data_IF_767876385549
#
_entry.id   IF_767876385549
#
_cell.length_a   1.000
_cell.length_b   1.000
_cell.length_c   1.000
_cell.angle_alpha   90.00
_cell.angle_beta   90.00
_cell.angle_gamma   90.00
#
_symmetry.space_group_name_H-M   'P 1'
#
loop_
_entity.id
_entity.type
_entity.pdbx_description
1 polymer ?
#
# COMPACT_ATOMS: atom_id res chain seq x y z
N UNK A 1 9.68 1.61 -21.81
CA UNK A 1 10.54 1.42 -21.57
C UNK A 1 10.54 0.65 -20.15
N UNK A 2 11.86 0.38 -19.84
CA UNK A 2 12.09 -0.48 -18.63
C UNK A 2 11.81 0.75 -17.09
N UNK A 3 11.30 0.69 -16.13
CA UNK A 3 11.12 1.89 -15.04
C UNK A 3 12.23 1.86 -14.31
N UNK A 4 13.60 1.22 -14.75
CA UNK A 4 14.58 1.81 -14.34
C UNK A 4 16.24 2.07 -14.68
N UNK A 5 17.11 2.51 -14.39
CA UNK A 5 18.43 2.86 -14.76
C UNK A 5 19.19 2.26 -13.57
N UNK A 6 20.49 1.72 -13.49
CA UNK A 6 21.34 1.16 -12.71
C UNK A 6 21.17 0.18 -11.62
N UNK A 7 21.16 0.29 -10.25
CA UNK A 7 20.54 -0.97 -9.50
C UNK A 7 20.93 -0.44 -8.14
N UNK A 8 20.06 -0.77 -7.32
CA UNK A 8 19.94 -0.75 -6.05
C UNK A 8 20.29 -2.08 -5.32
N UNK A 9 20.78 -2.11 -4.04
CA UNK A 9 20.88 -2.97 -2.88
C UNK A 9 19.51 -2.53 -2.33
N UNK A 10 19.01 -4.14 -1.66
CA UNK A 10 17.66 -4.06 -0.31
C UNK A 10 18.40 -4.21 0.35
N UNK A 11 18.47 -3.44 1.79
CA UNK A 11 18.21 -3.11 2.89
C UNK A 11 16.97 -3.26 3.85
N UNK A 12 16.71 -3.96 4.79
CA UNK A 12 16.08 -3.90 5.38
C UNK A 12 15.81 -3.45 6.93
N UNK A 13 14.87 -3.35 7.72
CA UNK A 13 14.49 -3.41 8.88
C UNK A 13 13.14 -3.44 9.29
N UNK A 14 12.61 -4.09 10.21
CA UNK A 14 11.60 -4.61 10.90
C UNK A 14 11.36 -3.02 11.66
N UNK A 15 10.10 -2.61 11.22
CA UNK A 15 9.14 -1.94 11.84
C UNK A 15 8.17 -2.21 12.05
N UNK A 16 7.26 -1.27 12.13
CA UNK A 16 5.65 -1.40 12.83
C UNK A 16 5.44 -0.17 11.64
N UNK A 17 3.88 -1.10 11.37
CA UNK A 17 3.14 0.13 10.41
C UNK A 17 1.67 -0.17 10.60
N UNK A 18 0.90 1.24 10.46
CA UNK A 18 -0.70 1.14 10.35
C UNK A 18 -0.73 0.56 9.05
N UNK A 19 -2.07 0.29 9.01
CA UNK A 19 -2.95 -0.11 7.65
C UNK A 19 -3.11 1.19 7.20
N UNK A 20 -2.41 1.20 5.49
CA UNK A 20 -2.51 2.59 4.87
C UNK A 20 -3.96 2.75 4.52
N UNK A 21 -3.59 4.14 4.30
CA UNK A 21 -5.51 4.83 3.78
C UNK A 21 -5.79 4.05 2.43
N UNK A 22 -4.78 3.37 1.69
CA UNK A 22 -4.90 3.18 0.19
C UNK A 22 -5.16 1.64 0.27
N UNK A 23 -5.20 0.85 1.04
CA UNK A 23 -5.76 -0.48 0.91
C UNK A 23 -7.02 -0.68 1.25
N UNK A 24 -7.85 -1.76 0.05
CA UNK A 24 -9.13 -1.52 0.08
C UNK A 24 -9.61 -2.25 1.78
N UNK A 25 -9.00 -2.80 2.75
CA UNK A 25 -9.57 -3.04 3.72
C UNK A 25 -9.66 -1.73 5.18
N UNK A 26 -9.20 -0.49 4.50
CA UNK A 26 -9.28 0.64 5.42
C UNK A 26 -10.30 1.19 5.98
N UNK A 27 -11.05 1.08 4.98
CA UNK A 27 -12.97 1.78 4.93
C UNK A 27 -13.05 0.81 5.91
N UNK A 28 -13.25 -0.64 6.31
CA UNK A 28 -13.77 -1.52 6.98
C UNK A 28 -13.33 -1.86 8.08
N UNK A 29 -12.16 -1.94 8.04
CA UNK A 29 -11.22 -2.29 9.47
C UNK A 29 -11.05 -1.32 10.46
N UNK A 30 -10.73 0.05 9.88
CA UNK A 30 -10.18 1.47 10.34
C UNK A 30 -11.74 1.87 11.23
N UNK A 31 -13.16 1.83 10.18
CA UNK A 31 -14.08 2.50 11.02
C UNK A 31 -14.55 1.48 11.97
N UNK A 32 -14.07 0.29 11.95
CA UNK A 32 -14.71 -0.64 13.27
C UNK A 32 -13.89 -0.13 14.33
N UNK A 33 -12.63 0.15 14.11
CA UNK A 33 -12.35 1.00 15.12
C UNK A 33 -12.24 1.97 15.66
N UNK A 34 -12.54 2.98 14.63
CA UNK A 34 -12.91 4.30 15.04
C UNK A 34 -13.76 4.06 15.57
N UNK A 35 -15.15 3.74 15.30
CA UNK A 35 -16.91 3.51 15.91
C UNK A 35 -16.57 2.95 17.35
N UNK A 36 -15.83 1.97 17.21
CA UNK A 36 -15.46 1.67 19.21
C UNK A 36 -14.78 2.53 19.97
N UNK A 37 -13.94 2.99 19.45
CA UNK A 37 -13.11 4.41 20.33
C UNK A 37 -13.85 5.48 20.39
N UNK A 38 -14.29 6.49 19.72
CA UNK A 38 -14.70 7.29 19.36
C UNK A 38 -16.45 7.60 19.28
N UNK A 39 -17.43 6.53 19.88
CA UNK A 39 -18.98 6.27 19.87
C UNK A 39 -19.66 7.30 19.62
N UNK A 40 -18.83 8.73 20.15
CA UNK A 40 -19.77 9.79 20.35
C UNK A 40 -20.19 10.51 18.99
N UNK A 41 -18.92 10.27 18.15
CA UNK A 41 -18.55 10.76 17.04
C UNK A 41 -18.39 9.79 15.68
N UNK A 42 -19.24 8.81 15.68
CA UNK A 42 -19.21 7.48 14.78
C UNK A 42 -19.87 7.88 13.41
N UNK A 43 -18.58 6.91 12.57
CA UNK A 43 -18.88 7.32 11.41
C UNK A 43 -19.04 6.10 10.33
N UNK A 44 -19.63 6.64 9.00
CA UNK A 44 -20.13 5.20 8.28
C UNK A 44 -18.99 5.37 7.31
N UNK A 45 -18.55 5.82 7.01
CA UNK A 45 -17.20 5.37 6.00
C UNK A 45 -15.77 6.40 6.50
N UNK A 46 -14.53 5.78 6.52
CA UNK A 46 -13.39 6.76 6.72
C UNK A 46 -12.97 7.28 5.54
N UNK A 47 -14.12 7.00 4.38
CA UNK A 47 -13.83 8.23 3.10
C UNK A 47 -15.37 9.15 3.08
N UNK A 48 -16.52 9.12 3.45
CA UNK A 48 -17.68 9.80 3.47
C UNK A 48 -17.82 10.84 4.83
N UNK A 49 -17.96 12.36 4.15
CA UNK A 49 -18.48 13.20 4.13
C UNK A 49 -17.37 14.18 5.25
N UNK A 50 -16.59 13.68 5.55
CA UNK A 50 -15.24 14.36 6.80
C UNK A 50 -13.79 14.38 6.04
N UNK A 51 -13.81 14.61 4.78
CA UNK A 51 -12.86 14.40 4.01
C UNK A 51 -11.54 15.33 4.68
N UNK A 52 -11.92 16.66 4.57
CA UNK A 52 -10.83 17.66 5.64
C UNK A 52 -10.16 17.07 6.75
N UNK A 53 -11.06 16.05 7.48
CA UNK A 53 -10.90 15.96 8.95
C UNK A 53 -10.34 14.50 8.84
N UNK A 54 -10.42 13.94 7.76
CA UNK A 54 -9.66 11.88 6.98
C UNK A 54 -8.35 12.38 6.75
N UNK A 55 -8.20 12.88 6.00
CA UNK A 55 -7.02 13.53 5.51
C UNK A 55 -5.97 13.79 6.43
N UNK A 56 -6.04 14.53 7.41
CA UNK A 56 -4.83 14.67 8.02
C UNK A 56 -4.88 12.81 9.12
N UNK A 57 -5.89 12.41 9.01
CA UNK A 57 -5.77 10.72 9.83
C UNK A 57 -5.16 9.86 9.06
N UNK A 58 -5.46 10.06 7.70
CA UNK A 58 -4.56 9.37 6.52
C UNK A 58 -3.00 9.36 6.82
N UNK A 59 -2.67 10.73 6.76
CA UNK A 59 -1.39 11.62 6.51
C UNK A 59 -0.69 11.46 7.32
N UNK A 60 -1.08 11.22 9.06
CA UNK A 60 0.00 10.83 10.39
C UNK A 60 0.05 9.45 10.04
N UNK A 61 -0.68 8.72 9.36
CA UNK A 61 -0.46 7.25 9.64
C UNK A 61 0.26 6.39 8.23
N UNK A 62 0.54 7.30 7.14
CA UNK A 62 0.68 6.86 6.35
C UNK A 62 2.65 7.52 6.53
N UNK A 63 3.47 6.19 5.90
CA UNK A 63 4.83 6.69 5.63
C UNK A 63 5.09 7.86 5.11
N UNK A 64 6.58 8.20 5.60
CA UNK A 64 6.71 9.45 4.90
C UNK A 64 8.20 9.08 4.05
N UNK A 65 7.81 8.96 3.00
CA UNK A 65 9.01 8.72 1.48
C UNK A 65 10.54 8.63 1.67
N UNK A 66 11.00 7.66 0.82
CA UNK A 66 10.88 6.99 0.18
C UNK A 66 9.90 5.74 0.50
N UNK A 67 8.80 4.96 0.10
CA UNK A 67 7.87 4.24 0.89
C UNK A 67 8.38 2.60 0.05
N UNK A 68 9.21 2.24 0.31
CA UNK A 68 9.95 0.78 -0.01
C UNK A 68 9.42 -0.10 1.43
N UNK A 69 8.83 -1.46 0.77
CA UNK A 69 8.38 -2.41 1.81
C UNK A 69 8.96 -3.62 1.86
N UNK A 70 8.76 -4.85 2.40
CA UNK A 70 8.55 -5.73 2.68
C UNK A 70 7.55 -6.07 3.32
N UNK A 71 6.45 -6.85 2.77
CA UNK A 71 5.49 -7.00 3.84
C UNK A 71 4.61 -6.05 3.93
N UNK A 72 4.08 -5.38 5.33
CA UNK A 72 3.10 -4.42 5.51
C UNK A 72 1.62 -4.52 5.03
N UNK A 73 1.27 -3.20 4.47
CA UNK A 73 0.20 -2.63 4.27
C UNK A 73 0.44 -2.24 2.99
N UNK A 74 -0.37 -2.61 2.03
CA UNK A 74 0.37 -1.71 0.22
C UNK A 74 0.15 -0.13 0.04
N UNK A 75 0.56 0.23 -0.12
CA UNK A 75 0.18 1.51 -1.29
C UNK A 75 -0.08 1.73 -2.61
N UNK A 76 -0.91 2.43 -2.98
CA UNK A 76 -1.11 2.98 -4.12
C UNK A 76 -1.42 4.48 -4.42
N UNK A 77 -0.96 5.47 -5.29
CA UNK A 77 -1.20 6.60 -5.72
C UNK A 77 -2.54 6.64 -5.85
N UNK A 78 -2.99 5.56 -6.34
CA UNK A 78 -4.79 5.80 -7.13
C UNK A 78 -5.59 4.52 -6.11
N UNK A 79 -6.28 3.94 -6.75
CA UNK A 79 -7.10 3.21 -6.19
C UNK A 79 -7.04 1.95 -6.27
N UNK A 80 -6.33 0.90 -4.91
CA UNK A 80 -6.71 -0.55 -4.85
C UNK A 80 -7.43 -1.44 -5.70
N UNK A 81 -6.57 -2.06 -7.03
CA UNK A 81 -7.24 -2.65 -7.71
C UNK A 81 -8.21 -3.74 -7.29
N UNK A 82 -7.84 -4.35 -5.92
CA UNK A 82 -8.40 -5.07 -5.12
C UNK A 82 -9.70 -4.78 -4.89
N UNK A 83 -9.78 -3.22 -4.81
CA UNK A 83 -11.37 -2.60 -3.81
C UNK A 83 -12.75 -3.10 -5.12
N UNK A 84 -12.20 -3.25 -6.77
CA UNK A 84 -13.31 -3.47 -7.39
C UNK A 84 -13.17 -4.95 -7.71
N UNK A 85 -12.04 -5.81 -7.86
CA UNK A 85 -11.72 -7.16 -8.24
C UNK A 85 -12.18 -7.44 -6.99
N UNK A 86 -13.14 -8.77 -6.53
CA UNK A 86 -12.85 -9.58 -5.52
C UNK A 86 -12.00 -11.06 -6.00
N UNK A 87 -11.48 -10.99 -6.77
CA UNK A 87 -10.68 -12.16 -7.73
C UNK A 87 -9.60 -11.83 -7.01
N UNK A 88 -9.00 -10.59 -7.18
CA UNK A 88 -7.65 -9.79 -6.73
C UNK A 88 -7.60 -9.85 -4.97
N UNK A 89 -8.76 -10.10 -4.08
CA UNK A 89 -8.40 -10.11 -2.76
C UNK A 89 -8.29 -11.15 -2.39
N UNK A 90 -7.62 -12.58 -3.12
CA UNK A 90 -7.07 -13.42 -2.56
C UNK A 90 -5.24 -13.18 -2.82
N UNK A 91 -4.87 -11.89 -3.69
CA UNK A 91 -3.88 -11.45 -3.02
C UNK A 91 -3.69 -10.72 -1.78
N UNK A 92 -3.29 -11.32 -0.79
CA UNK A 92 -3.64 -10.64 0.44
C UNK A 92 -2.29 -10.06 1.61
N UNK A 93 -1.20 -9.96 0.53
CA UNK A 93 0.83 -9.92 1.34
C UNK A 93 1.47 -9.39 0.39
N UNK A 94 1.80 -8.23 0.48
CA UNK A 94 2.96 -7.51 0.16
C UNK A 94 3.84 -8.26 0.05
N UNK A 95 4.66 -8.94 -0.74
CA UNK A 95 5.72 -9.65 -1.34
C UNK A 95 6.81 -7.73 -1.07
N UNK A 96 6.54 -7.00 -2.08
CA UNK A 96 7.24 -6.62 -2.22
C UNK A 96 6.70 -4.95 -2.73
N UNK A 97 7.09 -3.80 -2.05
CA UNK A 97 6.45 -2.91 -2.82
C UNK A 97 7.91 -1.61 -3.09
N UNK A 98 7.90 -1.23 -4.12
CA UNK A 98 9.16 -0.22 -4.63
C UNK A 98 8.67 1.05 -5.20
N UNK A 99 8.84 2.11 -4.40
CA UNK A 99 8.27 3.51 -4.65
C UNK A 99 9.29 3.77 -6.03
N UNK A 100 8.91 5.04 -6.41
CA UNK A 100 9.77 6.15 -7.35
C UNK A 100 11.25 6.45 -6.86
N UNK A 101 12.57 6.15 -6.77
CA UNK A 101 13.36 6.74 -6.26
C UNK A 101 14.90 7.17 -7.30
N UNK A 102 15.74 8.05 -6.62
CA UNK A 102 16.43 8.68 -7.57
C UNK A 102 17.43 8.36 -7.01
N UNK A 103 18.57 7.80 -7.14
CA UNK A 103 20.23 8.20 -6.61
C UNK A 103 21.17 8.07 -7.78
N UNK A 104 22.22 9.54 -7.40
CA UNK A 104 22.64 9.76 -8.56
C UNK A 104 22.33 8.76 -9.48
N UNK A 105 22.89 8.59 -9.91
CA UNK A 105 22.75 7.94 -11.97
C UNK A 105 22.00 6.93 -12.55
N UNK A 106 21.40 6.34 -10.61
CA UNK A 106 20.64 4.95 -10.49
C UNK A 106 19.17 5.81 -10.01
N UNK A 107 17.81 4.99 -10.64
CA UNK A 107 16.76 5.01 -10.81
C UNK A 107 15.73 4.21 -10.63
N UNK A 108 14.57 4.44 -10.23
CA UNK A 108 13.41 3.80 -10.41
C UNK A 108 12.49 4.67 -10.76
N UNK A 109 11.48 4.61 -11.37
CA UNK A 109 10.46 5.77 -11.81
C UNK A 109 9.34 4.92 -12.13
N UNK A 110 8.12 4.87 -11.58
CA UNK A 110 6.80 4.30 -12.31
C UNK A 110 5.73 5.57 -12.88
N UNK A 111 5.73 6.00 -14.11
CA UNK A 111 4.80 6.56 -14.55
C UNK A 111 5.85 8.18 -13.85
N UNK A 112 4.55 8.93 -13.36
CA UNK A 112 5.01 10.34 -12.91
C UNK A 112 5.65 9.93 -11.34
N UNK A 113 6.22 9.61 -11.27
CA UNK A 113 7.07 9.72 -10.09
C UNK A 113 5.88 8.61 -8.66
N UNK A 114 5.50 7.04 -9.05
CA UNK A 114 4.46 6.51 -8.41
C UNK A 114 5.00 5.25 -7.96
N UNK A 115 4.25 4.61 -7.78
CA UNK A 115 4.54 3.25 -6.91
C UNK A 115 4.03 1.83 -7.42
N UNK A 116 5.11 1.11 -7.24
CA UNK A 116 4.77 -0.44 -7.83
C UNK A 116 5.15 -1.57 -6.51
N UNK A 117 3.78 -2.27 -6.69
CA UNK A 117 3.23 -3.62 -5.72
C UNK A 117 3.70 -4.99 -6.20
N UNK A 118 3.93 -5.67 -5.35
CA UNK A 118 4.09 -7.28 -6.34
C UNK A 118 3.30 -7.66 -4.73
N UNK A 119 1.81 -8.38 -4.98
CA UNK A 119 1.62 -9.06 -3.75
C UNK A 119 1.18 -10.45 -4.09
N UNK A 120 0.93 -11.48 -2.97
CA UNK A 120 1.34 -12.92 -3.13
C UNK A 120 0.31 -13.11 -2.05
N UNK A 121 -0.47 -14.92 -2.50
CA UNK A 121 -1.56 -14.81 -1.50
C UNK A 121 -0.63 -15.78 0.16
N UNK A 122 -1.28 -15.40 0.90
CA UNK A 122 -0.70 -16.12 1.96
C UNK A 122 0.02 -17.21 2.34
N UNK A 123 -1.08 -18.33 1.79
CA UNK A 123 -0.73 -19.38 1.48
C UNK A 123 0.57 -19.75 0.34
N UNK A 124 0.68 -19.02 -0.57
CA UNK A 124 1.49 -19.48 -1.36
C UNK A 124 2.96 -18.93 -0.91
N UNK A 125 3.06 -17.51 0.02
CA UNK A 125 3.92 -17.26 0.66
C UNK A 125 4.71 -17.93 2.09
N UNK A 126 3.82 -18.65 2.60
CA UNK A 126 3.85 -19.54 3.51
C UNK A 126 4.89 -20.90 3.08
N UNK A 127 4.12 -21.69 1.59
CA UNK A 127 4.46 -22.39 0.97
C UNK A 127 5.37 -22.21 0.41
N UNK A 128 6.88 -20.81 0.39
CA UNK A 128 7.51 -20.46 -0.68
C UNK A 128 7.26 -20.57 -2.13
N UNK A 129 6.15 -20.77 -2.86
CA UNK A 129 5.50 -20.65 -3.71
C UNK A 129 5.30 -18.98 -4.78
N UNK A 130 5.77 -18.81 -5.27
CA UNK A 130 5.88 -17.69 -6.34
C UNK A 130 5.63 -17.44 -7.79
N UNK A 131 5.18 -18.32 -8.12
CA UNK A 131 4.82 -18.30 -9.92
C UNK A 131 3.25 -17.69 -9.71
N UNK A 132 2.42 -17.16 -9.03
CA UNK A 132 1.16 -16.89 -8.99
C UNK A 132 1.46 -15.42 -7.88
N UNK A 133 1.13 -14.44 -8.50
CA UNK A 133 1.01 -12.81 -7.65
C UNK A 133 0.27 -11.99 -8.36
N UNK A 134 0.21 -11.17 -7.89
CA UNK A 134 -0.22 -10.17 -8.30
C UNK A 134 0.57 -8.75 -8.58
N UNK A 135 0.80 -8.61 -10.14
CA UNK A 135 1.91 -6.96 -9.74
C UNK A 135 1.13 -5.92 -10.52
N UNK A 136 1.05 -5.02 -9.75
CA UNK A 136 0.11 -3.57 -9.75
C UNK A 136 1.40 -2.16 -9.89
N UNK A 137 1.24 -1.17 -10.91
CA UNK A 137 2.03 0.14 -10.52
C UNK A 137 0.79 1.12 -10.93
N UNK A 138 1.00 2.41 -10.18
CA UNK A 138 0.52 3.39 -10.31
C UNK A 138 1.09 4.68 -10.56
N UNK A 139 0.83 5.62 -10.18
CA UNK A 139 1.09 7.13 -10.58
C UNK A 139 -0.06 8.13 -10.42
N UNK A 140 0.29 9.48 -10.27
CA UNK A 140 -0.18 10.59 -10.19
C UNK A 140 -0.70 10.99 -11.76
#
# INVERSE_FOLDING_TARGET
>A
DIPFSGAFSIEFRLSKQTITCTDYKYDEDVLALWNKVNPSFALKSMFGGYDELMEPVCNTFTAKEPFNQLGGYPYFDQIDPRTNDQELKMYDRVLLQIDSTRDGNSSIIWGDLGIANILVKSTDLEAMKFDDYMYSWDCS
#
